data_IF_707363705005
#
_entry.id   IF_707363705005
#
_cell.length_a   1.000
_cell.length_b   1.000
_cell.length_c   1.000
_cell.angle_alpha   90.00
_cell.angle_beta   90.00
_cell.angle_gamma   90.00
#
_symmetry.space_group_name_H-M   'P 1'
#
loop_
_entity.id
_entity.type
_entity.pdbx_description
1 polymer ?
#
# COMPACT_ATOMS: atom_id res chain seq x y z
N UNK A 1 16.29 0.49 8.93
CA UNK A 1 15.26 0.29 7.78
C UNK A 1 15.49 1.85 6.59
N UNK A 2 15.87 1.33 5.27
CA UNK A 2 15.39 2.46 4.20
C UNK A 2 14.41 2.00 3.54
N UNK A 3 13.61 2.75 3.27
CA UNK A 3 12.19 3.19 2.56
C UNK A 3 12.13 3.87 0.87
N UNK A 4 12.19 3.20 -0.11
CA UNK A 4 12.11 3.68 -1.11
C UNK A 4 11.17 3.77 -2.39
N UNK A 5 10.82 4.89 -2.67
CA UNK A 5 9.55 5.08 -3.35
C UNK A 5 10.12 4.91 -4.67
N UNK A 6 8.94 3.84 -5.60
CA UNK A 6 9.73 3.53 -6.43
C UNK A 6 8.64 4.47 -7.77
N UNK A 7 7.21 4.39 -7.66
CA UNK A 7 6.53 4.78 -8.33
C UNK A 7 4.77 4.22 -8.37
N UNK A 8 4.25 5.11 -7.87
CA UNK A 8 2.76 5.02 -8.07
C UNK A 8 2.42 4.76 -6.44
N UNK A 9 2.30 3.02 -6.21
CA UNK A 9 1.89 2.21 -5.14
C UNK A 9 3.22 1.84 -4.97
N UNK A 10 4.21 1.48 -5.63
CA UNK A 10 5.60 0.85 -5.85
C UNK A 10 6.73 1.39 -4.88
N UNK A 11 7.20 0.33 -4.04
CA UNK A 11 8.31 0.69 -3.07
C UNK A 11 9.18 -0.45 -2.46
N UNK A 12 10.17 0.07 -1.86
CA UNK A 12 11.04 -1.12 -1.93
C UNK A 12 11.68 -0.64 -0.39
N UNK A 13 11.28 -1.76 0.80
CA UNK A 13 11.65 -1.58 1.99
C UNK A 13 12.85 -2.45 2.07
N UNK A 14 14.10 -1.34 2.78
CA UNK A 14 15.30 -2.43 2.97
C UNK A 14 15.26 -2.77 4.54
N UNK A 15 15.42 -3.40 5.05
CA UNK A 15 15.82 -4.23 6.20
C UNK A 15 16.67 -4.39 6.73
N UNK A 16 17.31 -5.25 7.75
CA UNK A 16 18.39 -5.68 8.12
C UNK A 16 19.01 -7.06 7.38
N UNK A 17 18.09 -7.53 7.19
CA UNK A 17 17.96 -8.69 6.54
C UNK A 17 17.24 -9.05 4.80
N UNK A 18 16.25 -8.52 4.89
CA UNK A 18 15.86 -8.64 3.64
C UNK A 18 15.41 -7.67 2.64
N UNK A 19 15.04 -7.64 1.89
CA UNK A 19 14.22 -6.92 0.92
C UNK A 19 13.19 -7.10 0.36
N UNK A 20 12.11 -6.06 0.94
CA UNK A 20 10.41 -6.33 0.59
C UNK A 20 10.47 -5.02 -0.40
N UNK A 21 9.57 -5.63 -1.43
CA UNK A 21 9.12 -5.01 -2.83
C UNK A 21 7.77 -4.74 -3.20
N UNK A 22 6.51 -3.81 -2.84
CA UNK A 22 5.44 -3.78 -3.11
C UNK A 22 5.60 -3.47 -4.71
N UNK A 23 3.88 -3.60 -5.18
CA UNK A 23 3.24 -3.53 -6.34
C UNK A 23 3.76 -2.46 -7.47
N UNK A 24 4.89 -3.47 -7.78
CA UNK A 24 6.19 -2.96 -9.34
C UNK A 24 4.74 -2.88 -10.34
N UNK A 25 5.00 -1.82 -10.90
CA UNK A 25 4.30 -1.21 -12.21
C UNK A 25 5.22 -0.64 -12.82
N UNK A 26 6.28 0.46 -11.94
CA UNK A 26 7.59 1.26 -13.63
C UNK A 26 8.38 1.21 -12.74
N UNK A 27 10.07 1.65 -12.65
CA UNK A 27 11.21 2.09 -12.09
C UNK A 27 11.47 3.24 -12.96
N UNK A 28 10.87 4.40 -13.16
CA UNK A 28 11.90 4.90 -13.87
C UNK A 28 12.67 5.48 -13.82
N UNK A 29 12.88 5.68 -12.01
CA UNK A 29 14.68 6.17 -11.68
C UNK A 29 15.88 4.83 -11.66
N UNK A 30 15.57 3.60 -11.40
CA UNK A 30 16.48 2.67 -11.74
C UNK A 30 16.81 2.41 -10.35
N UNK A 31 15.57 1.90 -9.91
CA UNK A 31 15.89 1.71 -8.10
C UNK A 31 16.14 -0.14 -8.29
N UNK A 32 15.42 -0.33 -9.18
CA UNK A 32 15.63 -2.10 -9.19
C UNK A 32 16.63 -2.68 -9.48
N UNK A 33 17.50 -2.46 -10.21
CA UNK A 33 18.86 -2.21 -10.64
C UNK A 33 19.57 -2.95 -9.39
N UNK A 34 19.86 -1.74 -8.93
CA UNK A 34 20.62 -1.71 -7.66
C UNK A 34 20.39 -2.90 -6.43
N UNK A 35 19.07 -3.38 -6.23
CA UNK A 35 18.33 -3.95 -5.47
C UNK A 35 18.69 -5.72 -5.52
N UNK A 36 18.69 -5.75 -7.42
CA UNK A 36 18.79 -6.84 -7.33
C UNK A 36 20.06 -7.37 -7.36
N UNK A 37 21.06 -6.35 -7.34
CA UNK A 37 22.72 -6.78 -6.52
C UNK A 37 23.66 -6.94 -5.45
N UNK A 38 21.72 -6.51 -4.53
CA UNK A 38 22.05 -7.12 -2.72
C UNK A 38 22.23 -8.40 -2.78
N UNK A 39 22.95 -8.85 -1.75
CA UNK A 39 22.71 -10.07 -1.29
C UNK A 39 21.60 -10.66 -0.26
N UNK A 40 20.83 -9.66 0.33
CA UNK A 40 19.92 -9.98 0.83
C UNK A 40 18.81 -10.67 0.06
N UNK A 41 18.28 -11.57 0.68
CA UNK A 41 16.73 -12.14 -0.31
C UNK A 41 15.60 -10.90 -0.26
N UNK A 42 14.71 -10.93 -1.27
CA UNK A 42 13.70 -10.33 -2.29
C UNK A 42 12.69 -10.87 -2.01
N UNK A 43 12.22 -10.45 -1.50
CA UNK A 43 10.66 -10.80 -1.27
C UNK A 43 9.10 -9.72 -2.22
N UNK A 44 8.93 -10.15 -3.51
CA UNK A 44 8.12 -9.56 -4.58
C UNK A 44 6.39 -9.54 -3.59
N UNK A 45 6.02 -8.31 -3.61
CA UNK A 45 4.18 -8.39 -2.98
C UNK A 45 3.56 -8.01 -4.24
N UNK A 46 2.40 -8.51 -4.50
CA UNK A 46 1.35 -7.31 -5.65
C UNK A 46 -0.36 -7.63 -5.29
N UNK A 47 -0.48 -6.53 -4.73
CA UNK A 47 -1.98 -6.40 -3.95
C UNK A 47 -2.82 -6.67 -4.79
N UNK A 48 -2.93 -7.03 -6.21
CA UNK A 48 -4.23 -7.10 -7.08
C UNK A 48 -3.25 -7.08 -8.64
N UNK A 49 -4.98 -7.79 -9.49
CA UNK A 49 -4.22 -7.81 -10.68
C UNK A 49 -4.27 -6.37 -11.75
N UNK A 50 -4.27 -5.55 -11.53
CA UNK A 50 -4.27 -4.18 -12.27
C UNK A 50 -2.90 -3.42 -12.79
N UNK A 51 -2.53 -3.27 -13.84
CA UNK A 51 -1.06 -2.87 -14.27
C UNK A 51 -0.62 -2.16 -13.29
N UNK A 52 -1.22 -1.00 -12.80
CA UNK A 52 -0.72 -0.08 -12.06
C UNK A 52 -0.01 -0.34 -10.27
N UNK A 53 -0.33 -1.87 -10.05
CA UNK A 53 0.07 -2.67 -9.19
C UNK A 53 0.91 -4.28 -9.40
N UNK A 54 0.74 -4.20 -10.56
CA UNK A 54 1.35 -5.39 -11.15
C UNK A 54 1.75 -5.56 -12.32
N UNK A 55 3.47 -5.72 -12.51
CA UNK A 55 4.01 -6.03 -14.07
C UNK A 55 4.76 -7.38 -13.95
N UNK A 56 4.60 -7.93 -14.98
CA UNK A 56 5.08 -9.51 -14.89
C UNK A 56 6.59 -9.50 -14.92
N UNK A 57 7.45 -8.15 -15.16
CA UNK A 57 8.81 -8.44 -15.58
C UNK A 57 9.53 -8.78 -14.22
N UNK A 58 8.41 -8.62 -12.96
CA UNK A 58 8.92 -9.47 -11.58
C UNK A 58 9.94 -10.36 -11.88
N UNK A 59 8.32 -11.30 -12.72
CA UNK A 59 9.26 -12.85 -12.89
C UNK A 59 10.64 -13.06 -13.34
N UNK A 60 10.60 -11.97 -14.09
CA UNK A 60 12.46 -11.78 -14.66
C UNK A 60 13.78 -12.06 -13.92
N UNK A 61 13.29 -11.64 -12.41
CA UNK A 61 14.33 -10.78 -11.51
C UNK A 61 14.83 -11.83 -10.82
N UNK A 62 14.03 -13.29 -10.49
CA UNK A 62 14.56 -14.50 -10.67
C UNK A 62 16.07 -15.08 -11.68
N UNK A 63 16.18 -14.93 -12.65
CA UNK A 63 17.17 -15.01 -13.81
C UNK A 63 18.48 -14.09 -13.20
N UNK A 64 18.29 -13.19 -12.41
CA UNK A 64 19.56 -12.13 -11.97
C UNK A 64 19.86 -12.16 -10.47
N UNK A 65 18.93 -12.93 -9.82
CA UNK A 65 19.13 -13.00 -8.27
C UNK A 65 18.30 -13.90 -8.01
N UNK A 66 19.14 -15.18 -6.74
CA UNK A 66 18.33 -16.63 -6.70
C UNK A 66 17.90 -16.50 -5.57
N UNK A 67 17.95 -15.78 -4.95
CA UNK A 67 16.96 -16.25 -3.43
C UNK A 67 15.85 -14.20 -3.76
N UNK A 68 14.71 -14.84 -4.48
CA UNK A 68 13.77 -14.21 -4.93
C UNK A 68 12.28 -15.02 -4.26
N UNK A 69 11.67 -14.53 -3.85
CA UNK A 69 10.02 -15.05 -3.15
C UNK A 69 9.16 -13.95 -4.20
N UNK A 70 8.24 -14.83 -4.12
CA UNK A 70 6.75 -13.99 -5.15
C UNK A 70 5.89 -14.08 -3.89
N UNK A 71 5.11 -13.22 -3.32
CA UNK A 71 3.83 -13.14 -2.36
C UNK A 71 3.50 -12.48 -2.91
N UNK A 72 1.81 -12.74 -4.26
CA UNK A 72 1.03 -12.34 -4.98
C UNK A 72 -0.36 -12.74 -3.91
N UNK A 73 -1.15 -11.85 -4.47
CA UNK A 73 -2.68 -12.08 -4.17
C UNK A 73 -3.51 -12.79 -5.43
N UNK A 74 -4.27 -13.40 -4.60
CA UNK A 74 -4.92 -14.89 -5.45
C UNK A 74 -5.73 -14.18 -6.47
N UNK A 75 -6.14 -12.90 -6.46
CA UNK A 75 -6.59 -12.22 -7.61
C UNK A 75 -5.95 -12.17 -8.83
N UNK A 76 -5.02 -11.85 -9.27
CA UNK A 76 -3.99 -12.04 -9.86
C UNK A 76 -4.14 -13.21 -10.64
N UNK A 77 -4.17 -14.53 -10.44
CA UNK A 77 -4.87 -15.64 -10.59
C UNK A 77 -5.95 -15.77 -11.11
N UNK A 78 -7.03 -14.99 -10.70
CA UNK A 78 -8.30 -15.13 -10.82
C UNK A 78 -8.68 -14.40 -12.18
N UNK A 79 -7.47 -13.22 -12.39
CA UNK A 79 -7.68 -12.49 -13.53
C UNK A 79 -6.62 -13.16 -14.31
N UNK A 80 -6.20 -14.39 -14.56
CA UNK A 80 -4.90 -14.75 -15.37
C UNK A 80 -3.71 -14.11 -15.47
N UNK A 81 -3.67 -13.34 -15.04
CA UNK A 81 -1.95 -12.10 -15.13
C UNK A 81 -1.16 -13.07 -15.10
N UNK A 82 -1.39 -14.30 -13.88
CA UNK A 82 0.05 -15.16 -14.33
C UNK A 82 -0.36 -16.59 -13.85
N UNK A 83 0.34 -17.29 -14.06
CA UNK A 83 0.54 -18.63 -13.99
C UNK A 83 0.98 -19.28 -12.21
N UNK A 84 0.03 -20.40 -11.96
CA UNK A 84 0.16 -20.79 -10.85
C UNK A 84 1.90 -21.07 -9.82
N UNK A 85 2.54 -22.07 -10.96
CA UNK A 85 3.70 -22.07 -10.76
C UNK A 85 4.50 -21.17 -10.48
N UNK A 86 4.32 -19.76 -11.13
CA UNK A 86 5.12 -18.43 -10.81
C UNK A 86 5.83 -17.59 -9.63
N UNK A 87 4.54 -18.18 -8.47
CA UNK A 87 5.04 -17.49 -7.37
C UNK A 87 4.76 -18.47 -6.48
N UNK A 88 5.54 -17.87 -5.11
CA UNK A 88 5.67 -19.27 -3.94
C UNK A 88 4.85 -19.22 -3.17
N UNK A 89 3.44 -17.98 -3.32
CA UNK A 89 2.52 -18.14 -2.50
C UNK A 89 1.62 -17.36 -3.25
N UNK A 90 -0.05 -17.52 -3.47
CA UNK A 90 -0.61 -17.24 -3.46
C UNK A 90 -2.01 -16.78 -2.30
N UNK A 91 -2.05 -15.66 -1.98
CA UNK A 91 -2.98 -15.17 -0.95
C UNK A 91 -4.02 -14.20 -1.23
N UNK A 92 -5.30 -15.25 -0.66
CA UNK A 92 -6.35 -13.94 -0.62
C UNK A 92 -6.73 -13.70 0.51
N UNK A 93 -7.40 -12.77 1.35
CA UNK A 93 -7.87 -12.42 2.50
C UNK A 93 -8.02 -13.07 3.68
N UNK A 94 -7.17 -12.88 4.66
CA UNK A 94 -6.98 -14.28 5.87
C UNK A 94 -6.34 -14.89 5.83
N UNK A 95 -5.50 -15.19 4.25
CA UNK A 95 -4.04 -16.16 4.51
C UNK A 95 -2.83 -15.33 4.93
N UNK A 96 -2.41 -16.44 5.30
CA UNK A 96 -0.85 -16.30 6.02
C UNK A 96 0.01 -17.07 5.02
N UNK A 97 1.35 -16.41 4.86
CA UNK A 97 2.62 -17.40 4.62
C UNK A 97 3.78 -16.82 5.57
N UNK A 98 4.69 -17.36 6.19
CA UNK A 98 5.86 -17.28 6.46
C UNK A 98 7.27 -18.08 6.45
N UNK A 99 7.84 -17.28 6.56
CA UNK A 99 9.34 -18.14 7.00
C UNK A 99 10.50 -17.78 7.66
N UNK A 100 11.65 -17.85 7.63
CA UNK A 100 12.31 -17.01 9.05
C UNK A 100 12.77 -15.66 9.57
N UNK A 101 12.65 -15.19 7.75
CA UNK A 101 12.49 -13.51 8.22
C UNK A 101 11.28 -13.05 8.03
N UNK A 102 10.59 -13.74 7.75
CA UNK A 102 9.08 -12.64 8.13
C UNK A 102 7.67 -13.67 8.18
N UNK A 103 6.23 -12.94 8.30
CA UNK A 103 5.52 -12.92 8.33
C UNK A 103 4.71 -12.30 7.68
N UNK A 104 3.82 -12.89 6.44
CA UNK A 104 3.20 -11.83 5.96
C UNK A 104 1.49 -12.70 6.19
N UNK A 105 0.49 -11.65 5.96
CA UNK A 105 -0.82 -11.57 6.44
C UNK A 105 -1.78 -10.64 5.09
N UNK A 106 -2.34 -11.27 4.38
CA UNK A 106 -3.36 -11.08 3.53
C UNK A 106 -4.38 -10.42 3.90
N UNK A 107 -4.14 -9.00 4.23
CA UNK A 107 -6.14 -8.59 4.59
C UNK A 107 -6.98 -8.41 3.87
N UNK A 108 -7.92 -8.25 3.90
CA UNK A 108 -8.96 -7.83 2.69
C UNK A 108 -8.95 -5.78 1.99
N UNK A 109 -9.28 -6.26 0.97
CA UNK A 109 -9.38 -4.62 0.23
C UNK A 109 -10.93 -4.39 -0.14
N UNK A 110 -11.62 -3.39 0.03
CA UNK A 110 -12.91 -2.80 -0.37
C UNK A 110 -13.04 -2.37 -2.12
N UNK A 111 -12.09 -2.77 -2.62
CA UNK A 111 -12.04 -2.07 -4.29
C UNK A 111 -11.54 -3.87 -4.73
N UNK A 112 -9.99 -3.93 -4.86
CA UNK A 112 -9.77 -5.32 -5.67
C UNK A 112 -8.50 -6.09 -4.65
N UNK A 113 -8.16 -7.21 -4.84
CA UNK A 113 -7.49 -7.99 -4.01
C UNK A 113 -7.21 -8.00 -3.07
N UNK A 114 -6.11 -7.53 -2.25
CA UNK A 114 -5.81 -7.46 -0.85
C UNK A 114 -5.00 -6.29 -0.40
N UNK A 115 -4.74 -6.52 1.04
CA UNK A 115 -3.95 -5.09 1.72
C UNK A 115 -2.53 -6.09 2.30
N UNK A 116 -1.69 -5.97 2.60
CA UNK A 116 -0.31 -6.65 3.36
C UNK A 116 0.30 -6.02 4.68
N UNK A 117 -0.41 -6.98 5.66
CA UNK A 117 0.18 -6.75 7.15
C UNK A 117 1.45 -7.63 6.86
N UNK A 118 3.01 -6.86 6.93
CA UNK A 118 3.82 -7.89 7.11
C UNK A 118 4.41 -7.33 8.63
N UNK A 119 5.37 -8.85 9.30
CA UNK A 119 6.18 -8.38 10.53
C UNK A 119 7.85 -9.30 9.90
N UNK A 120 8.88 -8.87 10.22
CA UNK A 120 10.37 -9.14 10.09
C UNK A 120 10.72 -7.57 10.85
N UNK A 121 11.89 -8.29 11.36
CA UNK A 121 12.86 -7.33 12.59
C UNK A 121 12.25 -6.75 13.55
N UNK A 122 10.96 -7.37 13.84
CA UNK A 122 10.45 -6.75 15.20
C UNK A 122 9.56 -5.68 14.68
N UNK A 123 9.46 -5.35 12.99
CA UNK A 123 8.92 -4.51 12.88
C UNK A 123 7.28 -5.22 12.51
N UNK A 124 6.09 -3.95 12.25
CA UNK A 124 4.64 -4.29 11.55
C UNK A 124 4.80 -3.19 10.00
N UNK A 125 4.62 -4.14 9.21
CA UNK A 125 4.50 -3.09 7.71
C UNK A 125 3.25 -3.03 7.38
N UNK A 126 2.40 -2.10 6.65
CA UNK A 126 1.04 -2.15 5.92
C UNK A 126 1.46 -1.68 5.26
N UNK A 127 1.10 -2.25 3.76
CA UNK A 127 0.77 -1.94 2.56
C UNK A 127 -1.15 -1.93 2.36
N UNK A 128 -1.34 -1.06 2.11
CA UNK A 128 -2.80 -0.95 1.91
C UNK A 128 -3.36 -1.43 0.57
N UNK A 129 -2.60 -1.67 -0.52
CA UNK A 129 -3.03 -2.02 -2.03
C UNK A 129 -3.86 -0.40 -1.89
N UNK A 130 -5.15 -1.03 -2.80
CA UNK A 130 -6.27 -0.21 -2.97
C UNK A 130 -7.89 0.05 -2.03
N UNK A 131 -6.90 -0.59 -0.75
CA UNK A 131 -7.86 -0.09 0.06
C UNK A 131 -8.07 1.28 0.82
N UNK A 132 -9.55 1.97 0.34
CA UNK A 132 -9.13 3.68 0.21
C UNK A 132 -10.72 3.61 0.66
N UNK A 133 -11.36 4.84 0.84
CA UNK A 133 -13.00 5.35 0.71
C UNK A 133 -12.98 6.42 -0.39
N UNK A 134 -13.17 5.35 -1.71
CA UNK A 134 -12.93 5.88 -2.86
C UNK A 134 -14.00 6.66 -3.03
N UNK A 135 -15.25 6.50 -2.78
CA UNK A 135 -16.69 7.60 -2.94
C UNK A 135 -16.49 8.99 -1.93
N UNK A 136 -15.47 9.24 -1.29
CA UNK A 136 -15.11 9.94 -0.51
C UNK A 136 -15.73 11.37 -0.79
N UNK A 137 -15.85 11.61 -2.11
CA UNK A 137 -16.50 13.21 -2.77
C UNK A 137 -17.89 12.74 -2.66
N UNK A 138 -18.39 12.05 -2.67
CA UNK A 138 -20.37 12.29 -2.55
C UNK A 138 -20.79 12.02 -0.95
N UNK A 139 -19.72 12.05 0.04
CA UNK A 139 -20.08 12.08 1.57
C UNK A 139 -20.23 13.52 1.65
N UNK A 140 -20.75 14.67 1.32
CA UNK A 140 -21.48 15.62 1.54
C UNK A 140 -22.09 16.21 2.57
N UNK A 141 -22.07 17.31 3.32
CA UNK A 141 -23.34 17.55 4.06
C UNK A 141 -24.78 17.24 3.67
N UNK A 142 -24.25 17.81 2.57
CA UNK A 142 -25.64 17.96 1.89
C UNK A 142 -26.37 16.22 1.13
N UNK A 143 -25.15 14.69 1.42
CA UNK A 143 -25.61 13.74 1.04
C UNK A 143 -26.33 13.23 2.36
N UNK A 144 -27.89 12.94 1.99
CA UNK A 144 -29.01 11.90 2.68
C UNK A 144 -29.56 10.39 2.79
N UNK A 145 -28.44 10.00 1.99
CA UNK A 145 -28.13 8.65 1.71
C UNK A 145 -28.99 8.38 0.23
N UNK A 146 -29.48 6.93 0.18
CA UNK A 146 -28.83 6.26 -1.43
C UNK A 146 -28.28 6.44 -2.74
N UNK A 147 -28.39 5.99 -4.07
CA UNK A 147 -27.51 5.76 -4.94
C UNK A 147 -27.04 7.44 -5.56
N UNK A 148 -25.93 7.49 -5.94
CA UNK A 148 -25.30 8.11 -6.87
C UNK A 148 -25.01 7.91 -8.38
N UNK A 149 -24.90 8.73 -9.00
CA UNK A 149 -24.71 8.26 -10.66
C UNK A 149 -22.62 8.85 -10.28
N UNK A 150 -21.75 7.62 -10.50
CA UNK A 150 -20.58 7.85 -10.67
C UNK A 150 -20.14 8.03 -12.14
N UNK A 151 -19.78 8.79 -12.39
CA UNK A 151 -19.20 9.69 -14.13
C UNK A 151 -18.16 8.40 -14.41
N UNK A 152 -17.03 8.27 -13.37
CA UNK A 152 -16.08 7.66 -13.60
C UNK A 152 -15.81 6.27 -13.93
N UNK A 153 -16.92 5.63 -13.39
CA UNK A 153 -17.48 4.50 -13.47
C UNK A 153 -18.51 3.77 -14.64
N UNK A 154 -19.50 5.38 -14.56
CA UNK A 154 -20.33 4.86 -15.48
C UNK A 154 -21.90 4.11 -14.61
N UNK A 155 -22.23 4.17 -13.58
CA UNK A 155 -22.73 3.06 -12.25
C UNK A 155 -23.24 3.67 -10.97
N UNK A 156 -24.25 3.73 -10.85
CA UNK A 156 -25.18 3.85 -9.52
C UNK A 156 -24.54 3.53 -8.54
N UNK A 157 -23.62 4.04 -7.25
CA UNK A 157 -23.10 3.62 -6.01
C UNK A 157 -24.12 4.56 -4.94
N UNK A 158 -23.51 3.67 -4.31
CA UNK A 158 -23.85 4.45 -2.60
C UNK A 158 -23.07 3.93 -1.97
N UNK A 159 -22.69 5.76 -1.86
CA UNK A 159 -21.25 6.11 -0.75
C UNK A 159 -21.20 5.65 0.46
N UNK A 160 -22.48 5.61 0.94
CA UNK A 160 -21.92 5.57 2.34
C UNK A 160 -21.89 3.62 2.53
N UNK A 161 -22.53 3.07 1.52
CA UNK A 161 -22.67 1.52 1.86
C UNK A 161 -20.70 0.93 1.67
N UNK A 162 -20.16 1.89 0.17
CA UNK A 162 -18.78 1.71 -0.05
C UNK A 162 -17.80 2.35 1.13
N UNK A 163 -18.14 3.33 2.07
CA UNK A 163 -17.16 3.51 2.93
C UNK A 163 -17.82 2.76 4.29
N UNK A 164 -18.59 1.98 4.45
CA UNK A 164 -18.99 1.13 5.22
C UNK A 164 -18.35 -0.28 5.22
N UNK A 165 -18.08 -0.29 3.70
CA UNK A 165 -17.60 -1.80 3.06
C UNK A 165 -15.97 -1.39 4.11
N UNK A 166 -14.93 -0.27 3.23
CA UNK A 166 -14.26 0.43 3.84
C UNK A 166 -13.90 -0.02 5.24
N UNK A 167 -14.63 0.48 5.86
CA UNK A 167 -14.43 0.74 7.40
C UNK A 167 -14.75 -1.27 7.71
N UNK A 168 -15.44 -1.75 7.54
CA UNK A 168 -15.75 -3.63 8.18
C UNK A 168 -14.07 -3.96 7.70
N UNK A 169 -13.26 -3.30 6.38
CA UNK A 169 -12.19 -3.96 6.08
C UNK A 169 -11.09 -3.49 7.53
N UNK A 170 -11.17 -2.54 7.93
CA UNK A 170 -10.61 -1.87 8.93
C UNK A 170 -10.44 -2.33 10.33
N UNK A 171 -11.80 -2.98 10.42
CA UNK A 171 -12.16 -3.84 11.54
C UNK A 171 -11.46 -5.02 11.19
N UNK A 172 -11.71 -5.29 10.77
CA UNK A 172 -11.07 -7.04 10.52
C UNK A 172 -9.60 -6.99 10.43
N UNK A 173 -8.86 -5.93 10.03
CA UNK A 173 -7.43 -5.70 10.24
C UNK A 173 -7.13 -5.32 11.95
N UNK A 174 -7.96 -4.36 12.59
CA UNK A 174 -8.38 -4.14 13.88
C UNK A 174 -7.83 -5.40 14.85
N UNK A 175 -8.14 -6.65 14.51
CA UNK A 175 -8.84 -7.59 14.95
C UNK A 175 -7.36 -8.22 15.31
N UNK A 176 -6.32 -7.84 13.90
CA UNK A 176 -4.35 -8.55 14.17
C UNK A 176 -3.80 -7.45 14.80
N UNK A 177 -4.17 -6.44 14.57
CA UNK A 177 -3.38 -5.36 15.30
C UNK A 177 -4.12 -3.89 15.19
N UNK A 178 -3.13 -3.23 16.41
CA UNK A 178 -3.91 -1.76 16.68
C UNK A 178 -2.49 -0.54 15.88
N UNK A 179 -1.12 -1.23 15.35
CA UNK A 179 -0.14 -0.67 15.45
C UNK A 179 0.79 -0.72 13.84
N UNK A 180 1.13 -0.14 13.43
CA UNK A 180 2.08 -0.28 12.22
C UNK A 180 3.17 0.57 12.80
N UNK A 181 5.00 -0.08 12.24
CA UNK A 181 5.65 0.99 12.47
C UNK A 181 6.06 1.86 10.84
N UNK A 182 5.08 1.06 9.61
CA UNK A 182 5.17 2.13 8.88
C UNK A 182 4.06 1.67 7.98
N UNK A 183 3.24 2.59 7.34
CA UNK A 183 1.81 2.67 7.11
C UNK A 183 2.18 3.27 5.37
N UNK A 184 1.66 2.81 4.20
CA UNK A 184 1.76 2.87 3.00
C UNK A 184 0.52 2.56 2.58
N UNK A 185 -0.22 4.09 2.18
CA UNK A 185 -1.76 4.28 2.13
C UNK A 185 -1.98 5.28 1.22
N UNK A 186 -3.25 4.96 0.42
CA UNK A 186 -3.52 5.52 -0.78
C UNK A 186 -3.99 7.08 -0.59
N UNK A 187 -3.14 8.43 -1.29
CA UNK A 187 -3.81 9.63 -0.91
C UNK A 187 -4.19 10.38 -2.71
N UNK A 188 -5.05 10.20 -2.94
CA UNK A 188 -5.30 10.12 -4.40
C UNK A 188 -5.90 11.14 -4.83
N UNK A 189 -5.89 11.85 -5.27
CA UNK A 189 -6.50 13.72 -5.57
C UNK A 189 -7.55 13.29 -6.33
N UNK A 190 -7.71 12.27 -7.34
CA UNK A 190 -8.49 11.96 -8.27
C UNK A 190 -9.94 11.66 -7.70
N UNK A 191 -10.03 11.58 -6.60
CA UNK A 191 -10.94 10.86 -5.74
C UNK A 191 -11.84 12.80 -5.87
N UNK A 192 -11.34 13.49 -5.70
CA UNK A 192 -12.19 14.97 -5.79
C UNK A 192 -11.77 15.47 -4.23
N UNK A 193 -13.02 16.14 -4.02
CA UNK A 193 -13.44 16.38 -2.35
C UNK A 193 -13.56 15.36 -1.53
N UNK A 194 -12.56 15.34 0.19
CA UNK A 194 -12.93 14.69 0.73
C UNK A 194 -11.68 13.42 0.35
N UNK A 195 -10.90 13.13 -0.77
CA UNK A 195 -9.62 12.22 -1.23
C UNK A 195 -8.79 11.89 0.14
N UNK A 196 -8.48 12.77 1.30
CA UNK A 196 -8.08 12.13 2.12
C UNK A 196 -8.64 11.73 3.10
N UNK A 197 -10.01 11.35 3.02
CA UNK A 197 -10.96 10.53 4.16
C UNK A 197 -10.87 9.39 4.48
N UNK A 198 -10.15 8.36 3.53
CA UNK A 198 -10.14 6.96 3.85
C UNK A 198 -8.90 6.97 4.60
N UNK A 199 -7.36 7.50 4.77
CA UNK A 199 -6.21 7.76 5.12
C UNK A 199 -7.02 8.33 6.68
N UNK A 200 -6.88 9.46 6.83
CA UNK A 200 -7.60 10.11 8.32
C UNK A 200 -8.63 8.88 9.10
N UNK A 201 -9.85 8.50 8.34
CA UNK A 201 -10.15 7.10 8.78
C UNK A 201 -9.46 6.24 9.36
N UNK A 202 -8.54 5.31 9.07
CA UNK A 202 -7.04 4.66 9.20
C UNK A 202 -6.46 5.00 10.32
N UNK A 203 -5.87 6.18 10.05
CA UNK A 203 -5.23 7.34 11.21
C UNK A 203 -5.95 6.81 12.50
N UNK A 204 -7.12 7.13 12.37
CA UNK A 204 -8.04 7.50 13.67
C UNK A 204 -8.40 6.04 14.30
N UNK A 205 -8.14 4.88 13.56
CA UNK A 205 -8.09 3.79 14.05
C UNK A 205 -6.73 2.95 14.61
N UNK A 206 -5.51 3.09 13.89
CA UNK A 206 -4.55 2.77 13.93
C UNK A 206 -3.32 3.27 14.59
N UNK A 207 -2.41 3.18 15.44
CA UNK A 207 -1.24 3.83 16.07
C UNK A 207 -0.29 3.59 14.81
N UNK A 208 0.49 4.76 14.38
CA UNK A 208 0.85 4.71 13.02
C UNK A 208 2.48 5.15 13.09
N UNK A 209 3.38 4.24 13.19
CA UNK A 209 4.96 5.30 13.43
C UNK A 209 5.29 6.03 12.40
N UNK A 210 4.95 5.62 11.28
CA UNK A 210 5.50 6.36 9.97
C UNK A 210 4.49 6.29 9.03
N UNK A 211 3.78 7.44 8.49
CA UNK A 211 2.59 7.40 7.24
C UNK A 211 3.79 8.07 5.90
N UNK A 212 3.07 7.05 4.63
CA UNK A 212 3.89 7.41 3.17
C UNK A 212 2.44 7.23 2.93
N UNK A 213 2.50 8.32 1.98
CA UNK A 213 1.21 8.50 0.89
C UNK A 213 1.76 7.74 -0.39
N UNK A 214 0.73 6.91 -0.90
CA UNK A 214 0.75 6.48 -2.56
C UNK A 214 -0.50 6.77 -3.21
N UNK A 215 -0.19 6.22 -4.43
CA UNK A 215 -1.22 6.18 -5.15
C UNK A 215 -1.73 7.96 -6.14
N UNK A 216 -0.71 8.46 -5.66
CA UNK A 216 -1.10 9.79 -6.18
C UNK A 216 -0.29 10.55 -7.17
N UNK A 217 0.27 9.46 -8.25
CA UNK A 217 1.08 10.11 -9.75
C UNK A 217 0.22 10.97 -10.66
N UNK A 218 -1.11 10.60 -10.61
CA UNK A 218 -1.98 11.05 -12.02
C UNK A 218 -2.61 12.58 -10.88
N UNK A 219 -2.05 12.89 -9.38
CA UNK A 219 -2.71 13.97 -9.16
C UNK A 219 -1.34 14.97 -8.67
N UNK A 220 -0.25 14.10 -8.74
CA UNK A 220 1.09 14.76 -7.99
C UNK A 220 1.26 14.84 -6.66
N UNK A 221 2.60 14.85 -6.89
CA UNK A 221 3.47 15.04 -5.11
C UNK A 221 2.61 15.56 -4.49
N UNK A 222 2.17 16.92 -4.48
CA UNK A 222 1.92 18.32 -3.63
C UNK A 222 0.40 17.61 -3.23
N UNK A 223 -0.83 16.71 -4.33
CA UNK A 223 -1.87 16.01 -3.75
C UNK A 223 -1.82 15.69 -2.08
N UNK A 224 -0.93 14.57 -2.15
CA UNK A 224 -0.43 13.79 -0.77
C UNK A 224 -0.10 14.11 0.11
N UNK A 225 0.67 15.72 -0.37
CA UNK A 225 1.30 16.22 1.09
C UNK A 225 0.17 17.20 1.93
N UNK A 226 -0.75 17.34 1.32
CA UNK A 226 -2.15 17.82 2.54
C UNK A 226 -2.46 16.91 3.40
N UNK A 227 -2.16 15.47 3.45
CA UNK A 227 -2.04 14.70 4.03
C UNK A 227 -1.13 15.40 5.42
N UNK A 228 -0.35 16.09 5.54
CA UNK A 228 0.82 16.59 6.07
C UNK A 228 0.09 17.19 7.14
N UNK A 229 -0.77 18.39 7.36
CA UNK A 229 -1.64 18.85 8.15
C UNK A 229 -2.19 18.05 8.91
N UNK A 230 -3.18 16.83 8.66
CA UNK A 230 -3.61 16.08 9.51
C UNK A 230 -2.67 14.68 10.49
N UNK A 231 -1.27 14.78 9.59
CA UNK A 231 -0.30 14.04 10.34
C UNK A 231 0.62 14.64 11.56
N UNK A 232 0.46 15.78 11.37
CA UNK A 232 1.18 16.74 12.19
C UNK A 232 0.13 17.04 13.25
N UNK A 233 -1.30 17.33 13.27
CA UNK A 233 -2.22 17.20 14.18
C UNK A 233 -2.27 15.98 15.35
N UNK A 234 -1.78 15.29 14.39
CA UNK A 234 -1.73 13.29 15.37
C UNK A 234 -0.73 13.39 15.81
N UNK A 235 0.63 14.38 15.54
CA UNK A 235 1.73 13.84 16.00
C UNK A 235 2.80 12.33 15.27
N UNK A 236 1.85 12.24 14.14
CA UNK A 236 2.14 10.71 13.38
C UNK A 236 3.53 11.71 12.21
N UNK A 237 4.77 10.91 12.22
CA UNK A 237 5.56 11.35 11.37
C UNK A 237 4.96 10.94 9.59
N UNK A 238 5.27 12.03 9.01
CA UNK A 238 5.07 11.35 7.80
C UNK A 238 6.54 12.33 6.80
N UNK A 239 6.12 10.83 5.39
CA UNK A 239 7.25 10.95 4.55
C UNK A 239 6.44 11.73 3.13
N UNK A 240 7.42 13.42 3.41
CA UNK A 240 7.16 14.25 2.05
C UNK A 240 7.56 13.58 0.92
N UNK A 241 7.32 12.70 0.21
CA UNK A 241 7.99 12.33 -0.96
C UNK A 241 8.09 13.11 -2.41
N UNK A 242 9.08 13.65 -3.06
CA UNK A 242 9.02 14.64 -3.97
C UNK A 242 9.42 13.71 -5.83
N UNK A 243 9.63 13.02 -5.43
CA UNK A 243 10.49 12.32 -6.53
C UNK A 243 10.73 10.88 -6.77
N UNK A 244 10.56 10.35 -7.57
CA UNK A 244 10.58 8.82 -7.56
C UNK A 244 11.99 8.75 -7.80
N UNK A 245 12.18 7.55 -7.04
CA UNK A 245 13.49 7.36 -6.79
C UNK A 245 13.97 7.74 -5.31
N UNK A 246 13.36 8.77 -5.08
CA UNK A 246 13.60 8.84 -3.33
C UNK A 246 13.70 8.21 -2.43
N UNK A 247 14.36 7.80 -1.35
CA UNK A 247 14.90 6.98 -0.45
C UNK A 247 14.79 7.93 0.95
N UNK A 248 14.78 7.49 1.82
CA UNK A 248 14.59 7.92 3.65
C UNK A 248 15.00 6.66 4.24
N UNK A 249 15.62 7.49 5.17
CA UNK A 249 16.02 6.12 6.54
C UNK A 249 14.70 6.59 7.90
N UNK A 250 13.90 5.23 7.76
CA UNK A 250 12.33 5.32 8.24
C UNK A 250 12.46 6.05 9.53
N UNK A 251 13.84 5.69 10.65
CA UNK A 251 14.01 6.24 11.75
C UNK A 251 14.43 7.43 12.10
N UNK A 252 14.96 8.30 11.09
CA UNK A 252 15.04 9.61 10.81
C UNK A 252 14.16 10.58 10.57
N UNK A 253 12.99 10.22 9.98
CA UNK A 253 11.76 10.37 9.76
C UNK A 253 11.23 10.64 10.76
N UNK A 254 10.99 9.17 11.63
CA UNK A 254 10.33 9.86 12.57
C UNK A 254 10.97 10.36 14.03
N UNK A 255 12.31 10.48 14.11
CA UNK A 255 12.95 11.33 14.99
C UNK A 255 12.98 12.75 14.79
N UNK A 256 12.49 13.18 13.81
CA UNK A 256 12.80 14.40 13.06
C UNK A 256 10.75 15.25 13.59
N UNK A 257 10.01 14.19 13.86
CA UNK A 257 8.62 14.39 14.04
C UNK A 257 8.37 14.39 15.60
N UNK A 258 9.83 13.85 16.61
CA UNK A 258 9.68 13.77 17.89
C UNK A 258 10.20 15.31 18.11
N UNK A 259 10.61 16.40 17.45
CA UNK A 259 11.16 17.07 17.57
C UNK A 259 10.35 18.55 17.59
#
# INVERSE_FOLDING_TARGET
>A
MQLTYIFHSGFALETDHCILVFDYWMDPAGVMPRLLQSLKPLYVFSSHFHEDHFNRDIFSWQTRKANVRYILSKDILKHRRAQKEEADAWLGKGATWEDELLRVTATGSNDSGVSWVIETDGKRIFHAGDLNNWYARFLTDDYHGGLVYSPDFGIDIDPAKEEKRFLDELKDIRKLTDRFDVVMFPVDGRIGNGYTRGARQFLDVFRTGLFVPMHFVASGFESAWRMKEFTDAKSVPFWCIRREGECCEVKEIIAQASR
#
